data_IF_099681019447
#
_entry.id   IF_099681019447
#
_cell.length_a   1.000
_cell.length_b   1.000
_cell.length_c   1.000
_cell.angle_alpha   90.00
_cell.angle_beta   90.00
_cell.angle_gamma   90.00
#
_symmetry.space_group_name_H-M   'P 1'
#
loop_
_entity.id
_entity.type
_entity.pdbx_description
1 polymer ?
#
# COMPACT_ATOMS: atom_id res chain seq x y z
N UNK A 1 3.08 10.00 14.05
CA UNK A 1 4.08 11.42 13.27
C UNK A 1 4.59 10.53 11.89
N UNK A 2 4.67 11.70 10.78
CA UNK A 2 5.65 10.68 9.94
C UNK A 2 6.64 10.69 10.40
N UNK A 3 7.52 9.76 10.09
CA UNK A 3 8.53 8.83 9.84
C UNK A 3 9.69 9.01 9.09
N UNK A 4 10.49 9.85 8.82
CA UNK A 4 11.02 10.13 7.89
C UNK A 4 12.04 9.21 7.47
N UNK A 5 13.07 8.85 8.82
CA UNK A 5 13.95 7.55 8.41
C UNK A 5 12.88 6.28 7.79
N UNK A 6 11.93 5.90 8.25
CA UNK A 6 11.32 5.19 7.83
C UNK A 6 10.67 5.08 6.19
N UNK A 7 10.21 6.66 5.96
CA UNK A 7 10.08 6.60 4.58
C UNK A 7 10.60 6.50 3.50
N UNK A 8 12.02 7.20 3.72
CA UNK A 8 13.43 7.11 3.08
C UNK A 8 13.91 5.21 2.93
N UNK A 9 13.55 4.74 3.67
CA UNK A 9 13.68 3.42 4.24
C UNK A 9 12.84 2.79 2.87
N UNK A 10 11.53 3.01 3.12
CA UNK A 10 10.64 2.30 1.76
C UNK A 10 11.18 2.82 0.52
N UNK A 11 11.33 4.08 0.17
CA UNK A 11 12.04 4.71 -1.23
C UNK A 11 13.10 3.83 -1.59
N UNK A 12 13.66 3.23 -0.72
CA UNK A 12 15.24 2.71 -1.21
C UNK A 12 14.83 1.34 -1.84
N UNK A 13 14.17 0.68 -1.05
CA UNK A 13 13.42 -0.42 -1.50
C UNK A 13 12.32 -0.43 -2.51
N UNK A 14 12.25 0.22 -3.65
CA UNK A 14 11.50 0.57 -4.72
C UNK A 14 9.72 0.34 -3.88
N UNK A 15 9.39 0.94 -2.90
CA UNK A 15 8.47 1.60 -2.41
C UNK A 15 7.53 2.82 -3.06
N UNK A 16 7.04 2.83 -3.36
CA UNK A 16 6.27 4.41 -3.97
C UNK A 16 4.80 4.70 -3.65
N UNK A 17 4.04 5.78 -3.80
CA UNK A 17 2.77 5.85 -3.61
C UNK A 17 2.76 6.25 -2.06
N UNK A 18 3.62 6.79 -1.32
CA UNK A 18 3.70 5.91 -0.10
C UNK A 18 2.52 7.16 0.99
N UNK A 19 1.62 6.17 1.59
CA UNK A 19 0.43 6.96 2.33
C UNK A 19 0.40 6.78 4.15
N UNK A 20 0.93 7.66 4.79
CA UNK A 20 0.76 7.06 6.02
C UNK A 20 -0.18 7.30 6.92
N UNK A 21 -1.20 6.72 7.63
CA UNK A 21 -2.26 6.22 8.46
C UNK A 21 -2.45 6.87 9.90
N UNK A 22 -2.72 8.03 10.47
CA UNK A 22 -2.11 9.18 11.26
C UNK A 22 -3.20 8.10 12.30
N UNK A 23 -4.05 7.13 12.32
CA UNK A 23 -4.42 6.54 13.40
C UNK A 23 -4.01 5.65 13.70
N UNK A 24 -3.60 4.60 12.50
CA UNK A 24 -2.86 3.41 13.44
C UNK A 24 -1.69 3.14 13.44
N UNK A 25 -0.87 4.77 13.38
CA UNK A 25 0.53 5.20 12.67
C UNK A 25 1.38 4.31 11.88
N UNK A 26 0.63 3.43 10.89
CA UNK A 26 0.78 2.28 9.97
C UNK A 26 1.20 2.90 8.12
N UNK A 27 1.91 2.51 7.34
CA UNK A 27 1.81 3.12 6.18
C UNK A 27 0.90 1.96 4.69
N UNK A 28 1.10 2.82 3.92
CA UNK A 28 0.34 2.17 2.86
C UNK A 28 0.90 2.64 1.31
N UNK A 29 1.49 2.05 0.92
CA UNK A 29 2.32 2.06 -0.89
C UNK A 29 2.25 1.15 -1.27
N UNK A 30 2.25 1.38 -3.00
CA UNK A 30 2.83 0.77 -3.96
C UNK A 30 4.02 -0.22 -3.78
N UNK A 31 4.61 -1.34 -5.16
CA UNK A 31 5.64 -1.98 -5.06
C UNK A 31 5.16 -2.60 -6.26
N UNK A 32 6.65 -2.34 -7.35
CA UNK A 32 6.29 -3.47 -8.51
C UNK A 32 6.80 -5.05 -8.01
N UNK A 33 6.39 -5.87 -7.99
CA UNK A 33 6.70 -7.48 -8.10
C UNK A 33 7.38 -7.84 -10.07
N UNK A 34 7.72 -9.03 -9.65
CA UNK A 34 8.19 -9.43 -10.61
C UNK A 34 7.21 -9.69 -12.14
N UNK A 35 5.80 -9.41 -11.56
CA UNK A 35 4.81 -9.49 -12.96
C UNK A 35 3.71 -8.99 -12.85
N UNK A 36 3.48 -8.08 -11.41
CA UNK A 36 2.71 -7.59 -10.60
C UNK A 36 3.01 -6.16 -9.99
N UNK A 37 1.85 -5.10 -9.81
CA UNK A 37 2.23 -3.96 -8.34
C UNK A 37 1.03 -4.06 -7.76
N UNK A 38 1.63 -4.52 -6.43
CA UNK A 38 1.05 -4.56 -5.61
C UNK A 38 0.62 -3.55 -4.33
N UNK A 39 -0.50 -3.53 -4.05
CA UNK A 39 -0.91 -2.24 -2.78
C UNK A 39 -0.33 -3.53 -1.52
N UNK A 40 0.82 -2.77 -0.67
CA UNK A 40 1.27 -2.91 0.94
C UNK A 40 0.26 -2.16 1.73
N UNK A 41 -0.43 -2.87 2.66
CA UNK A 41 -1.25 -2.26 4.02
C UNK A 41 -0.84 -2.45 5.35
N UNK A 42 -0.92 -1.84 6.27
CA UNK A 42 -0.70 -1.64 7.50
C UNK A 42 1.31 -2.56 7.78
N UNK A 43 1.85 -1.24 6.39
CA UNK A 43 3.32 -1.26 6.99
C UNK A 43 3.93 -0.33 7.57
N UNK A 44 4.51 -1.22 8.43
CA UNK A 44 5.54 -0.74 9.43
C UNK A 44 7.01 -1.44 9.55
N UNK A 45 7.67 -1.35 10.79
CA UNK A 45 9.05 -1.99 10.48
C UNK A 45 9.15 -3.26 11.04
N UNK A 46 8.02 -3.82 11.02
CA UNK A 46 8.07 -5.39 11.25
C UNK A 46 7.54 -5.76 10.00
N UNK A 47 6.46 -5.32 9.21
CA UNK A 47 6.34 -5.86 7.97
C UNK A 47 5.24 -4.94 7.51
N UNK A 48 4.05 -5.79 6.62
CA UNK A 48 3.39 -5.50 6.19
C UNK A 48 1.91 -6.28 6.34
N UNK A 49 0.88 -5.71 7.27
CA UNK A 49 -0.25 -6.58 7.26
C UNK A 49 -1.29 -7.14 6.25
N UNK A 50 -1.15 -6.73 4.94
CA UNK A 50 -1.81 -6.85 3.71
C UNK A 50 -1.45 -6.90 2.86
N UNK A 51 -1.47 -7.56 1.75
CA UNK A 51 -0.90 -7.21 0.02
C UNK A 51 -1.75 -7.90 -0.87
N UNK A 52 -2.65 -6.94 -1.57
CA UNK A 52 -2.98 -7.06 -2.49
C UNK A 52 -2.32 -6.45 -4.25
N UNK A 53 -2.10 -7.31 -5.08
CA UNK A 53 -1.73 -7.94 -6.24
C UNK A 53 -2.22 -7.15 -7.73
N UNK A 54 -2.09 -6.65 -8.47
CA UNK A 54 -2.75 -6.49 -9.63
C UNK A 54 -2.04 -6.59 -10.64
N UNK A 55 -2.69 -7.12 -11.75
CA UNK A 55 -1.83 -6.92 -13.16
C UNK A 55 -1.78 -5.99 -13.65
N UNK A 56 -2.52 -4.95 -13.82
CA UNK A 56 -1.46 -3.37 -14.01
C UNK A 56 -1.21 -2.36 -12.82
N UNK A 57 -0.03 -1.55 -13.25
CA UNK A 57 0.10 -0.46 -12.29
C UNK A 57 -1.04 0.24 -12.02
N UNK A 58 -2.09 0.75 -13.00
CA UNK A 58 -2.83 1.88 -13.39
C UNK A 58 -4.18 1.19 -12.39
N UNK A 59 -4.32 0.15 -12.45
CA UNK A 59 -5.38 -0.22 -11.68
C UNK A 59 -5.30 -0.53 -9.71
N UNK A 60 -3.53 -1.01 -9.52
CA UNK A 60 -3.46 -0.73 -7.98
C UNK A 60 -3.35 0.81 -7.67
N UNK A 61 -2.66 1.76 -8.40
CA UNK A 61 -3.08 3.14 -8.11
C UNK A 61 -4.17 3.33 -7.87
N UNK A 62 -5.24 3.46 -8.98
CA UNK A 62 -7.02 3.60 -9.04
C UNK A 62 -7.35 3.27 -7.81
N UNK A 63 -7.04 1.98 -7.09
CA UNK A 63 -7.57 0.95 -6.04
C UNK A 63 -6.90 1.77 -4.79
N UNK A 64 -5.91 2.14 -4.65
CA UNK A 64 -5.51 2.91 -3.75
C UNK A 64 -6.07 4.14 -3.42
N UNK A 65 -5.76 4.77 -4.67
CA UNK A 65 -6.95 6.00 -3.92
C UNK A 65 -7.67 6.25 -3.91
N UNK A 66 -8.62 5.52 -4.55
CA UNK A 66 -10.17 4.89 -3.89
C UNK A 66 -10.18 4.35 -2.39
N UNK A 67 -9.67 3.72 -2.10
CA UNK A 67 -9.00 3.25 -0.94
C UNK A 67 -8.65 3.95 0.21
N UNK A 68 -8.02 5.17 0.06
CA UNK A 68 -7.69 6.10 0.40
C UNK A 68 -8.64 7.48 0.75
N UNK A 69 -9.31 7.19 -0.59
CA UNK A 69 -10.81 8.28 -0.87
C UNK A 69 -11.72 7.84 0.49
N UNK A 70 -11.93 6.57 0.84
CA UNK A 70 -12.75 6.11 1.80
C UNK A 70 -11.96 5.52 3.33
N UNK A 71 -11.01 6.39 3.82
CA UNK A 71 -10.09 6.54 5.17
C UNK A 71 -9.54 5.14 5.25
N UNK A 72 -9.17 4.18 4.23
CA UNK A 72 -8.99 2.45 4.69
C UNK A 72 -9.84 1.69 5.51
N UNK A 73 -11.27 1.87 5.22
CA UNK A 73 -12.20 1.22 5.75
C UNK A 73 -12.24 -0.01 5.85
N UNK A 74 -12.40 -0.99 6.11
CA UNK A 74 -12.41 -2.58 5.96
C UNK A 74 -13.26 -3.20 5.14
N UNK A 75 -14.32 -3.01 4.93
CA UNK A 75 -15.45 -3.23 4.01
C UNK A 75 -15.55 -2.19 2.89
N UNK A 76 -14.36 -2.00 2.41
CA UNK A 76 -13.91 -0.93 1.34
C UNK A 76 -12.48 -1.31 0.63
N UNK A 77 -12.15 -2.61 0.88
CA UNK A 77 -10.68 -3.01 0.79
C UNK A 77 -10.97 -2.77 -0.99
N UNK A 78 -9.20 -3.15 -1.70
CA UNK A 78 -8.99 -2.76 -3.25
C UNK A 78 -10.05 -4.11 -3.73
N UNK A 79 -10.40 -3.50 -4.74
CA UNK A 79 -11.10 -5.00 -5.57
C UNK A 79 -10.37 -5.36 -6.91
N UNK A 80 -10.56 -6.13 -7.55
CA UNK A 80 -9.53 -6.79 -8.41
C UNK A 80 -8.74 -7.15 -8.63
N UNK A 81 -8.19 -7.57 -7.30
CA UNK A 81 -6.99 -8.08 -7.15
C UNK A 81 -6.73 -9.24 -7.70
N UNK A 82 -5.52 -9.96 -8.42
CA UNK A 82 -5.56 -11.50 -8.53
C UNK A 82 -5.04 -12.19 -7.48
N UNK A 83 -4.03 -11.77 -6.09
CA UNK A 83 -3.63 -12.30 -5.52
C UNK A 83 -3.71 -11.55 -4.29
N UNK A 84 -3.78 -12.23 -3.01
CA UNK A 84 -3.63 -11.02 -1.77
C UNK A 84 -3.31 -11.97 -1.06
N UNK A 85 -2.60 -11.64 0.29
CA UNK A 85 -2.12 -12.15 1.54
C UNK A 85 -2.40 -11.23 2.56
#
# INVERSE_FOLDING_TARGET
MINPEFVEFLESNHYYQIVHHKESDTYSCLTSLMFTTAILHDLDGSGYGSRFCFESEERALFELGKWLGNGFADDKEPTGWIARR
#
